data_IF_788887462334
#
_entry.id   IF_788887462334
#
_cell.length_a   1.000
_cell.length_b   1.000
_cell.length_c   1.000
_cell.angle_alpha   90.00
_cell.angle_beta   90.00
_cell.angle_gamma   90.00
#
_symmetry.space_group_name_H-M   'P 1'
#
loop_
_entity.id
_entity.type
_entity.pdbx_description
1 polymer ?
#
# COMPACT_ATOMS: atom_id res chain seq x y z
N UNK A 1 5.00 -41.66 -51.27
CA UNK A 1 5.32 -41.91 -49.96
C UNK A 1 5.67 -40.82 -49.09
N UNK A 2 5.78 -39.67 -48.29
CA UNK A 2 4.94 -39.72 -47.14
C UNK A 2 4.48 -38.54 -46.41
N UNK A 3 3.64 -37.60 -46.79
CA UNK A 3 2.99 -36.40 -46.20
C UNK A 3 2.90 -36.23 -44.76
N UNK A 4 3.38 -37.56 -44.27
CA UNK A 4 2.75 -38.44 -42.57
C UNK A 4 3.38 -37.85 -41.76
N UNK A 5 5.38 -37.73 -42.04
CA UNK A 5 6.48 -37.42 -41.28
C UNK A 5 6.52 -36.02 -40.75
N UNK A 6 5.81 -34.75 -41.51
CA UNK A 6 6.29 -33.63 -40.68
C UNK A 6 5.30 -33.08 -39.75
N UNK A 7 3.76 -33.56 -40.16
CA UNK A 7 2.25 -33.24 -39.09
C UNK A 7 2.57 -33.99 -37.88
N UNK A 8 3.26 -35.39 -37.67
CA UNK A 8 3.48 -35.08 -36.14
C UNK A 8 4.26 -35.02 -34.86
N UNK A 9 5.10 -34.22 -36.02
CA UNK A 9 6.24 -33.60 -35.47
C UNK A 9 5.66 -32.35 -34.39
N UNK A 10 4.97 -31.28 -35.69
CA UNK A 10 4.06 -30.27 -35.10
C UNK A 10 3.67 -30.51 -34.27
N UNK A 11 2.53 -31.37 -33.81
CA UNK A 11 1.86 -31.86 -33.04
C UNK A 11 2.04 -32.33 -31.68
N UNK A 12 3.01 -32.61 -31.38
CA UNK A 12 3.82 -33.32 -30.23
C UNK A 12 4.55 -32.00 -29.52
N UNK A 13 4.99 -31.06 -30.46
CA UNK A 13 5.29 -29.59 -29.76
C UNK A 13 4.45 -28.26 -29.55
N UNK A 14 3.56 -29.19 -29.62
CA UNK A 14 1.88 -27.52 -29.79
C UNK A 14 1.20 -28.24 -27.89
N UNK A 15 1.18 -29.32 -27.75
CA UNK A 15 0.48 -30.57 -26.66
C UNK A 15 1.09 -30.09 -25.57
N UNK A 16 2.50 -29.84 -25.42
CA UNK A 16 3.07 -28.92 -24.04
C UNK A 16 2.83 -27.99 -23.76
N UNK A 17 2.21 -27.13 -24.65
CA UNK A 17 1.91 -25.64 -23.74
C UNK A 17 0.47 -25.76 -23.52
N UNK A 18 -0.52 -26.54 -23.71
CA UNK A 18 -1.88 -25.87 -23.74
C UNK A 18 -2.96 -25.92 -22.13
N UNK A 19 -1.24 -25.87 -21.32
CA UNK A 19 -1.99 -25.17 -20.01
C UNK A 19 -1.81 -23.51 -19.71
N UNK A 20 -1.72 -22.71 -20.94
CA UNK A 20 -1.49 -21.47 -20.66
C UNK A 20 -2.43 -20.38 -21.31
N UNK A 21 -3.46 -20.49 -22.17
CA UNK A 21 -4.36 -19.91 -22.97
C UNK A 21 -4.98 -18.78 -21.83
N UNK A 22 -5.53 -18.82 -20.92
CA UNK A 22 -6.38 -18.07 -19.86
C UNK A 22 -5.16 -17.12 -19.63
N UNK A 23 -4.15 -17.30 -18.80
CA UNK A 23 -3.03 -16.77 -18.13
C UNK A 23 -2.76 -15.73 -18.87
N UNK A 24 -3.07 -15.89 -20.46
CA UNK A 24 -1.90 -14.91 -21.23
C UNK A 24 -3.14 -13.67 -21.33
N UNK A 25 -4.53 -14.59 -21.67
CA UNK A 25 -5.62 -13.23 -22.09
C UNK A 25 -6.33 -12.85 -21.05
N UNK A 26 -5.72 -13.26 -19.78
CA UNK A 26 -6.28 -12.15 -18.52
C UNK A 26 -5.28 -11.04 -18.24
N UNK A 27 -3.63 -11.58 -18.74
CA UNK A 27 -2.83 -10.38 -18.22
C UNK A 27 -2.83 -9.38 -19.62
N UNK A 28 -3.38 -9.58 -20.40
CA UNK A 28 -3.22 -8.60 -21.60
C UNK A 28 -4.40 -7.92 -21.31
N UNK A 29 -5.43 -8.41 -20.96
CA UNK A 29 -6.21 -7.69 -20.85
C UNK A 29 -6.45 -6.60 -19.61
N UNK A 30 -6.02 -6.76 -18.42
CA UNK A 30 -5.34 -6.25 -17.58
C UNK A 30 -4.36 -5.24 -17.36
N UNK A 31 -3.65 -5.16 -18.60
CA UNK A 31 -2.99 -4.14 -19.17
C UNK A 31 -3.15 -3.08 -20.20
N UNK A 32 -4.01 -3.58 -21.04
CA UNK A 32 -5.16 -2.51 -21.27
C UNK A 32 -5.86 -1.55 -20.58
N UNK A 33 -6.55 -2.43 -19.80
CA UNK A 33 -7.69 -1.59 -19.19
C UNK A 33 -6.94 -0.63 -17.75
N UNK A 34 -5.92 -0.97 -17.19
CA UNK A 34 -4.82 -0.34 -16.76
C UNK A 34 -4.67 0.88 -17.86
N UNK A 35 -3.74 0.80 -18.99
CA UNK A 35 -3.59 2.11 -19.95
C UNK A 35 -4.38 2.66 -20.00
N UNK A 36 -6.32 2.20 -20.39
CA UNK A 36 -7.36 2.75 -20.32
C UNK A 36 -7.62 3.86 -19.26
N UNK A 37 -7.50 3.80 -18.10
CA UNK A 37 -7.85 4.02 -16.77
C UNK A 37 -6.69 5.33 -16.93
N UNK A 38 -5.40 5.10 -16.65
CA UNK A 38 -4.57 6.05 -16.47
C UNK A 38 -4.65 7.05 -17.92
N UNK A 39 -5.01 7.02 -18.94
CA UNK A 39 -5.59 7.80 -19.63
C UNK A 39 -7.19 8.46 -19.88
N UNK A 40 -7.84 8.33 -19.07
CA UNK A 40 -8.90 8.57 -18.55
C UNK A 40 -8.93 9.01 -17.26
N UNK A 41 -8.30 8.73 -16.05
CA UNK A 41 -8.11 9.37 -15.24
C UNK A 41 -6.49 9.71 -14.88
N UNK A 42 -5.70 11.22 -15.32
CA UNK A 42 -4.51 11.14 -15.37
C UNK A 42 -4.20 11.42 -14.17
N UNK A 43 -5.29 11.84 -13.08
CA UNK A 43 -5.23 12.10 -11.63
C UNK A 43 -5.01 11.04 -10.95
N UNK A 44 -4.99 10.01 -10.95
CA UNK A 44 -4.88 8.51 -10.14
C UNK A 44 -3.69 8.69 -9.59
N UNK A 45 -3.64 8.30 -8.56
CA UNK A 45 -2.34 8.31 -7.91
C UNK A 45 -1.48 7.10 -8.10
N UNK A 46 -0.44 7.36 -7.91
CA UNK A 46 0.77 6.23 -8.44
C UNK A 46 0.44 4.80 -8.15
N UNK A 47 0.89 4.05 -8.18
CA UNK A 47 0.18 2.30 -7.52
C UNK A 47 1.40 2.40 -6.33
N UNK A 48 2.54 2.94 -6.27
CA UNK A 48 3.18 3.11 -4.99
C UNK A 48 3.95 4.91 -4.68
N UNK A 49 4.00 4.68 -3.57
CA UNK A 49 4.47 6.27 -2.96
C UNK A 49 5.99 6.41 -3.23
N UNK A 50 6.56 7.87 -3.85
CA UNK A 50 7.52 8.04 -3.87
C UNK A 50 7.97 8.51 -2.15
N UNK A 51 9.14 7.54 -2.08
CA UNK A 51 9.88 8.01 -0.81
C UNK A 51 11.03 9.07 -0.88
N UNK A 52 10.79 9.96 0.24
CA UNK A 52 11.90 10.80 0.24
C UNK A 52 13.31 9.78 -0.16
N UNK A 53 14.35 10.96 -0.96
CA UNK A 53 15.76 10.63 -1.41
C UNK A 53 17.05 10.15 -0.53
N UNK A 54 17.07 11.16 0.61
CA UNK A 54 17.59 10.62 2.06
C UNK A 54 16.63 9.54 2.95
N UNK A 55 15.88 8.93 2.64
CA UNK A 55 15.26 8.07 3.22
C UNK A 55 14.00 7.16 2.22
N UNK A 56 15.16 6.37 2.08
CA UNK A 56 14.50 5.24 0.60
C UNK A 56 13.96 4.14 1.58
N UNK A 57 12.34 3.57 0.72
CA UNK A 57 12.23 2.70 1.44
C UNK A 57 12.63 1.06 0.72
N UNK A 58 13.07 0.47 1.89
CA UNK A 58 13.16 -0.95 1.62
C UNK A 58 12.22 -2.01 2.14
N UNK A 59 12.13 -3.46 2.07
CA UNK A 59 11.78 -4.42 2.21
C UNK A 59 11.37 -4.62 4.05
N UNK A 60 12.87 -4.26 4.12
CA UNK A 60 13.00 -4.28 5.88
C UNK A 60 12.39 -3.51 6.48
N UNK A 61 12.63 -2.06 6.16
CA UNK A 61 11.93 -1.12 6.80
C UNK A 61 10.65 -0.82 6.62
N UNK A 62 10.04 -1.51 5.48
CA UNK A 62 8.39 -1.34 5.42
C UNK A 62 8.00 -2.47 6.60
N UNK A 63 8.52 -3.55 6.76
CA UNK A 63 8.69 -4.60 7.70
C UNK A 63 8.28 -4.32 8.95
N UNK A 64 9.67 -3.71 9.54
CA UNK A 64 9.86 -2.77 10.56
C UNK A 64 8.60 -1.70 10.78
N UNK A 65 8.59 -0.88 10.09
CA UNK A 65 7.71 -0.04 10.22
C UNK A 65 6.17 -0.30 10.45
N UNK A 66 6.00 -1.42 9.85
CA UNK A 66 4.42 -2.23 10.10
C UNK A 66 4.12 -3.06 11.31
N UNK A 67 5.81 -3.44 12.35
CA UNK A 67 5.67 -4.03 13.26
C UNK A 67 5.25 -2.49 14.54
N UNK A 68 6.28 -1.66 14.31
CA UNK A 68 6.56 -0.74 15.08
C UNK A 68 4.40 0.17 15.12
N UNK A 69 3.82 0.53 14.08
CA UNK A 69 2.90 0.96 13.98
C UNK A 69 2.05 -0.32 14.64
N UNK A 70 2.13 -1.11 15.05
CA UNK A 70 1.32 -1.95 16.08
C UNK A 70 1.89 -2.22 17.26
N UNK A 71 3.09 -2.12 17.86
CA UNK A 71 3.86 -2.01 18.86
C UNK A 71 3.38 -0.99 20.44
N UNK A 72 2.75 -1.43 21.22
CA UNK A 72 2.61 0.19 22.13
C UNK A 72 3.90 0.24 22.99
N UNK A 73 4.79 -0.53 22.96
CA UNK A 73 6.04 -0.21 23.68
C UNK A 73 6.61 0.97 23.48
N UNK A 74 6.72 1.71 22.01
CA UNK A 74 6.74 2.80 21.76
C UNK A 74 6.25 4.44 22.62
N UNK A 75 4.96 3.80 23.35
CA UNK A 75 4.55 4.50 24.12
C UNK A 75 5.31 4.65 25.75
N UNK A 76 4.90 6.05 26.35
CA UNK A 76 5.74 6.13 27.51
C UNK A 76 4.94 5.15 28.85
N UNK A 77 3.89 4.85 28.08
CA UNK A 77 2.79 4.05 29.10
C UNK A 77 2.67 2.75 28.96
N UNK A 78 3.35 2.09 27.67
CA UNK A 78 3.46 1.22 27.19
C UNK A 78 1.78 -0.02 26.87
N UNK A 79 0.78 1.33 26.21
CA UNK A 79 -0.75 0.75 26.25
C UNK A 79 -0.89 1.26 24.60
N UNK A 80 -0.28 2.26 24.05
CA UNK A 80 -0.95 2.84 22.78
C UNK A 80 0.02 2.76 22.12
N UNK A 81 -0.19 1.89 20.71
CA UNK A 81 0.58 2.22 19.44
C UNK A 81 -0.35 3.42 18.39
N UNK A 82 0.06 3.71 17.05
CA UNK A 82 -0.03 4.12 16.21
C UNK A 82 -1.54 3.87 16.19
N UNK A 83 -1.29 2.13 15.61
CA UNK A 83 -2.92 1.40 15.49
C UNK A 83 -4.12 1.84 16.65
N UNK A 84 -3.76 2.28 17.84
CA UNK A 84 -4.63 2.48 18.59
C UNK A 84 -5.27 3.86 18.10
N UNK A 85 -5.27 4.69 17.67
CA UNK A 85 -5.76 5.85 17.24
C UNK A 85 -5.63 5.75 15.65
N UNK A 86 -5.22 5.18 14.65
CA UNK A 86 -5.43 5.23 13.68
C UNK A 86 -5.74 3.77 12.88
N UNK A 87 -6.57 2.83 13.24
CA UNK A 87 -7.04 1.99 13.11
C UNK A 87 -7.80 1.58 11.70
N UNK A 88 -6.81 0.28 11.33
CA UNK A 88 -7.42 -0.03 10.05
C UNK A 88 -8.72 -0.11 9.33
N UNK A 89 -9.88 -0.86 10.48
CA UNK A 89 -10.90 -1.07 10.29
C UNK A 89 -12.06 0.09 9.84
N UNK A 90 -11.14 1.43 10.49
CA UNK A 90 -12.02 2.54 10.27
C UNK A 90 -11.02 3.36 8.99
N UNK A 91 -10.24 3.01 8.12
CA UNK A 91 -9.45 3.24 7.17
C UNK A 91 -8.47 4.36 7.44
N UNK A 92 -7.69 3.85 8.56
CA UNK A 92 -6.31 4.16 9.77
C UNK A 92 -7.40 5.53 10.20
N UNK A 93 -7.94 6.10 10.07
CA UNK A 93 -8.64 7.16 11.30
C UNK A 93 -9.20 6.49 12.77
N UNK A 94 -9.29 7.63 13.55
CA UNK A 94 -9.64 7.14 14.48
C UNK A 94 -11.66 6.88 14.66
N UNK A 95 -12.10 5.66 15.15
CA UNK A 95 -13.31 5.51 14.90
C UNK A 95 -14.11 6.52 16.01
N UNK A 96 -13.22 7.00 17.30
CA UNK A 96 -13.61 7.86 18.13
C UNK A 96 -13.51 9.73 17.43
N UNK A 97 -14.15 10.64 18.09
CA UNK A 97 -14.39 11.80 17.69
C UNK A 97 -12.88 12.11 18.36
N UNK A 98 -12.17 11.93 19.78
CA UNK A 98 -11.47 12.38 20.13
C UNK A 98 -10.66 11.26 20.76
N UNK A 99 -9.58 10.79 20.29
CA UNK A 99 -9.11 9.15 20.93
C UNK A 99 -8.38 9.41 22.23
N UNK A 100 -8.35 8.63 22.92
CA UNK A 100 -7.93 8.35 24.14
C UNK A 100 -6.55 7.81 23.83
N UNK A 101 -5.32 8.35 24.62
CA UNK A 101 -4.31 7.94 24.69
C UNK A 101 -3.59 7.53 26.20
N UNK A 102 -2.30 7.57 26.70
CA UNK A 102 -1.58 7.19 27.78
C UNK A 102 -2.28 7.55 29.26
N UNK A 103 -3.03 6.45 29.64
CA UNK A 103 -4.05 6.46 30.86
C UNK A 103 -5.58 7.41 30.71
N UNK A 104 -6.07 7.30 29.95
CA UNK A 104 -7.38 7.29 29.04
C UNK A 104 -7.27 9.06 28.78
N UNK A 105 -6.30 9.71 29.08
CA UNK A 105 -6.72 10.81 28.26
C UNK A 105 -6.68 11.25 26.89
N UNK A 106 -7.34 12.38 27.09
CA UNK A 106 -8.30 12.45 26.00
C UNK A 106 -7.12 13.65 25.00
N UNK A 107 -6.80 13.55 23.71
CA UNK A 107 -6.34 14.32 22.77
C UNK A 107 -7.28 15.48 22.69
N UNK A 108 -6.68 16.47 21.28
CA UNK A 108 -7.22 18.02 21.19
C UNK A 108 -7.99 17.65 20.32
N UNK A 109 -7.88 16.80 19.10
CA UNK A 109 -8.72 16.73 18.02
C UNK A 109 -8.85 15.31 17.43
N UNK A 110 -9.53 15.03 16.34
CA UNK A 110 -9.68 13.40 16.15
C UNK A 110 -8.58 13.21 15.17
N UNK A 111 -8.23 11.96 15.55
CA UNK A 111 -6.92 11.33 14.27
C UNK A 111 -7.30 11.17 12.88
N UNK A 112 -6.62 12.13 12.20
CA UNK A 112 -7.32 11.77 10.43
C UNK A 112 -6.93 10.01 9.92
N UNK A 113 -7.09 9.84 8.88
CA UNK A 113 -6.92 8.52 7.96
C UNK A 113 -5.57 8.90 7.62
N UNK A 114 -5.04 7.80 7.69
CA UNK A 114 -3.67 7.82 6.71
C UNK A 114 -3.56 7.25 5.67
N UNK A 115 -4.81 6.89 4.89
CA UNK A 115 -4.71 6.77 3.23
C UNK A 115 -4.35 7.77 2.81
N UNK A 116 -2.95 7.95 1.73
CA UNK A 116 -2.51 8.33 0.77
C UNK A 116 -1.86 9.59 1.30
N UNK A 117 -1.64 9.97 2.61
CA UNK A 117 -0.92 10.56 3.89
C UNK A 117 0.36 10.53 3.44
N UNK A 118 0.74 10.18 2.56
CA UNK A 118 2.62 10.19 1.93
C UNK A 118 2.32 11.36 0.75
N UNK A 119 0.84 11.54 -0.12
CA UNK A 119 1.30 12.82 -0.87
C UNK A 119 0.52 13.97 -0.06
N UNK A 120 0.64 14.14 1.13
CA UNK A 120 0.53 15.56 1.39
C UNK A 120 1.57 15.78 2.09
N UNK A 121 1.62 17.51 2.16
CA UNK A 121 2.67 18.49 1.51
C UNK A 121 2.65 18.97 3.27
N UNK A 122 1.51 18.71 4.00
CA UNK A 122 1.41 19.44 5.49
C UNK A 122 0.81 18.31 6.24
N UNK A 123 1.29 18.06 7.72
CA UNK A 123 0.62 17.39 8.67
C UNK A 123 0.04 17.44 9.78
N UNK A 124 -0.23 17.07 10.60
CA UNK A 124 -1.53 17.62 11.09
C UNK A 124 -2.50 18.46 10.87
N UNK A 125 -3.59 18.90 11.73
CA UNK A 125 -4.59 19.38 11.53
C UNK A 125 -4.47 20.94 11.05
N UNK A 126 -2.94 21.46 11.76
CA UNK A 126 -2.82 23.00 11.49
C UNK A 126 -1.12 22.80 10.59
N UNK A 127 -0.81 21.57 9.95
CA UNK A 127 -0.02 21.77 8.81
C UNK A 127 1.47 21.98 9.56
N UNK A 128 1.30 22.01 10.71
CA UNK A 128 2.93 22.43 11.42
C UNK A 128 4.01 21.37 11.03
N UNK A 129 4.16 20.20 10.51
CA UNK A 129 5.14 19.52 10.20
C UNK A 129 5.03 19.27 8.66
N UNK A 130 6.32 18.34 8.15
CA UNK A 130 6.21 18.29 6.80
C UNK A 130 6.56 17.09 6.13
N UNK A 131 6.67 16.94 7.18
CA UNK A 131 6.98 14.54 7.00
C UNK A 131 6.60 14.09 7.81
N UNK A 132 6.41 12.70 7.57
CA UNK A 132 6.16 11.71 8.26
C UNK A 132 7.10 11.36 9.43
N UNK A 133 8.60 11.50 8.86
CA UNK A 133 9.28 11.43 9.95
C UNK A 133 9.62 12.53 11.44
N UNK A 134 8.77 13.58 10.59
CA UNK A 134 8.87 14.76 11.53
C UNK A 134 7.70 14.67 12.55
N UNK A 135 6.70 14.14 12.06
CA UNK A 135 5.34 13.61 12.32
C UNK A 135 5.79 12.45 13.53
N UNK A 136 6.55 11.54 13.34
CA UNK A 136 7.14 10.48 14.82
C UNK A 136 7.51 11.36 15.60
N UNK A 137 8.75 11.77 15.58
CA UNK A 137 9.26 12.38 16.41
C UNK A 137 8.67 12.74 17.36
N UNK A 138 9.86 12.39 18.84
CA UNK A 138 8.39 12.95 20.49
C UNK A 138 9.02 14.14 20.47
#
# INVERSE_FOLDING_TARGET
MSRSAFGILVCLLVVLTSEFPSLCAETIRDAVLRQHILTLYPQSLPSKAVAPWHNPSTPAKIELGQLLFFDPNLSRCGTVACASCHQPQHGYASPEPIPRGCEGQLGRRRAPSLYNVAYRRHLFWDGRVQSLEQQGEP
#
